data_IF_886452783931
#
_entry.id   IF_886452783931
#
_cell.length_a   1.000
_cell.length_b   1.000
_cell.length_c   1.000
_cell.angle_alpha   90.00
_cell.angle_beta   90.00
_cell.angle_gamma   90.00
#
_symmetry.space_group_name_H-M   'P 1'
#
loop_
_entity.id
_entity.type
_entity.pdbx_description
1 polymer ?
#
# COMPACT_ATOMS: atom_id res chain seq x y z
N UNK A 1 14.29 -5.15 1.27
CA UNK A 1 13.94 -3.97 1.06
C UNK A 1 14.16 -2.91 -0.42
N UNK A 2 13.26 -3.13 -1.80
CA UNK A 2 13.16 -2.97 -2.70
C UNK A 2 13.17 -1.41 -2.64
N UNK A 3 13.70 -0.58 -3.62
CA UNK A 3 13.41 0.95 -4.00
C UNK A 3 11.95 0.49 -4.87
N UNK A 4 11.04 1.47 -4.57
CA UNK A 4 9.85 1.66 -5.74
C UNK A 4 9.46 3.59 -5.96
N UNK A 5 9.21 3.41 -7.30
CA UNK A 5 8.35 4.67 -7.62
C UNK A 5 6.88 4.25 -8.22
N UNK A 6 6.26 5.24 -7.54
CA UNK A 6 4.85 4.88 -7.37
C UNK A 6 4.74 6.19 -8.35
N UNK A 7 3.86 6.67 -9.52
CA UNK A 7 3.07 7.35 -10.07
C UNK A 7 2.16 7.52 -10.74
N UNK A 8 0.84 8.48 -10.30
CA UNK A 8 -0.47 8.12 -10.65
C UNK A 8 -0.68 8.26 -12.12
N UNK A 9 -1.76 8.52 -13.25
CA UNK A 9 -2.39 8.46 -14.18
C UNK A 9 -1.86 9.27 -14.96
N UNK A 10 -1.46 10.39 -14.55
CA UNK A 10 -0.73 11.41 -15.46
C UNK A 10 0.62 11.37 -15.27
N UNK A 11 1.43 10.12 -14.84
CA UNK A 11 2.81 9.63 -14.76
C UNK A 11 3.56 11.21 -13.85
N UNK A 12 3.02 11.51 -12.66
CA UNK A 12 3.12 12.02 -11.64
C UNK A 12 3.98 11.30 -10.65
N UNK A 13 5.06 11.11 -10.15
CA UNK A 13 5.64 10.33 -9.00
C UNK A 13 5.25 10.97 -7.95
N UNK A 14 4.21 9.84 -7.39
CA UNK A 14 3.28 10.21 -5.79
C UNK A 14 4.35 9.87 -4.43
N UNK A 15 5.33 8.81 -4.71
CA UNK A 15 6.12 8.37 -3.83
C UNK A 15 7.63 7.69 -4.70
N UNK A 16 8.70 8.43 -4.28
CA UNK A 16 9.99 7.26 -4.95
C UNK A 16 10.81 7.28 -3.32
N UNK A 17 11.13 6.06 -3.17
CA UNK A 17 12.16 5.30 -2.40
C UNK A 17 11.90 3.92 -1.75
N UNK A 18 12.63 3.55 -0.80
CA UNK A 18 12.55 2.28 0.08
C UNK A 18 11.20 2.17 0.15
N UNK A 19 10.48 0.98 -0.42
CA UNK A 19 8.90 0.28 0.32
C UNK A 19 8.63 0.40 1.91
N UNK A 20 10.04 0.27 2.69
CA UNK A 20 9.71 0.62 4.21
C UNK A 20 9.35 1.73 4.43
N UNK A 21 9.45 2.92 3.80
CA UNK A 21 9.00 4.47 3.63
C UNK A 21 7.99 5.29 3.26
N UNK A 22 7.06 3.90 2.81
CA UNK A 22 5.30 4.02 2.48
C UNK A 22 5.05 4.11 3.63
N UNK A 23 4.43 5.44 4.22
CA UNK A 23 2.94 5.63 5.18
C UNK A 23 1.93 4.67 4.54
N UNK A 24 1.61 3.83 5.57
CA UNK A 24 0.41 2.74 5.67
C UNK A 24 -0.56 3.33 6.99
N UNK A 25 -1.81 4.24 5.47
CA UNK A 25 -2.91 4.73 6.58
C UNK A 25 -3.42 3.96 8.09
N UNK A 26 -3.64 4.86 8.91
CA UNK A 26 -4.16 4.20 10.19
C UNK A 26 -5.30 3.43 10.28
N UNK A 27 -6.42 3.96 9.10
CA UNK A 27 -7.75 2.57 9.21
C UNK A 27 -7.37 1.62 9.01
N UNK A 28 -6.22 1.27 7.96
CA UNK A 28 -5.91 -0.11 7.47
C UNK A 28 -5.09 -0.83 8.38
N UNK A 29 -4.24 -0.14 9.21
CA UNK A 29 -3.77 -0.45 10.45
C UNK A 29 -4.67 -1.30 11.20
N UNK A 30 -5.84 -0.31 11.91
CA UNK A 30 -6.88 -0.60 12.84
C UNK A 30 -7.88 -1.93 11.99
N UNK A 31 -7.92 -1.78 10.83
CA UNK A 31 -8.35 -2.72 9.91
C UNK A 31 -7.98 -3.88 10.26
N UNK A 32 -7.10 -4.53 9.43
CA UNK A 32 -5.76 -5.73 9.97
C UNK A 32 -5.43 -5.91 11.46
N UNK A 33 -5.44 -4.89 12.54
CA UNK A 33 -5.06 -5.55 13.54
C UNK A 33 -6.43 -6.29 14.56
N UNK A 34 -7.48 -5.98 13.77
CA UNK A 34 -8.91 -6.20 14.30
C UNK A 34 -8.54 -7.88 13.57
N UNK A 35 -8.53 -7.75 12.23
CA UNK A 35 -8.68 -9.28 11.87
C UNK A 35 -7.25 -10.54 11.93
N UNK A 36 -6.25 -9.99 11.88
CA UNK A 36 -5.21 -11.05 12.55
C UNK A 36 -4.97 -10.95 14.22
N UNK A 37 -5.10 -10.31 14.95
CA UNK A 37 -5.02 -10.23 16.16
C UNK A 37 -6.27 -10.02 17.10
N UNK A 38 -7.58 -9.73 16.77
CA UNK A 38 -8.60 -9.46 17.13
C UNK A 38 -8.63 -8.32 18.21
N UNK A 39 -7.59 -7.32 17.95
CA UNK A 39 -7.62 -5.93 18.74
C UNK A 39 -7.92 -5.04 18.31
N UNK A 40 -8.90 -4.26 18.62
CA UNK A 40 -9.67 -2.82 18.00
C UNK A 40 -9.12 -1.74 18.18
N UNK A 41 -8.07 -2.03 19.02
CA UNK A 41 -7.02 -0.49 19.73
C UNK A 41 -5.89 -1.12 19.80
N UNK A 42 -4.68 -1.30 18.46
CA UNK A 42 -3.89 -1.77 18.79
C UNK A 42 -2.82 -0.55 19.06
N UNK A 43 -2.00 -1.19 20.16
CA UNK A 43 -0.50 -0.37 20.75
C UNK A 43 0.02 -0.61 19.23
N UNK A 44 1.30 0.53 19.86
CA UNK A 44 2.42 0.59 19.17
C UNK A 44 2.86 -0.70 18.59
N UNK A 45 3.20 -1.56 19.38
CA UNK A 45 3.89 -2.98 18.90
C UNK A 45 3.13 -3.66 18.07
N UNK A 46 1.36 -3.58 18.33
CA UNK A 46 0.81 -4.27 17.34
C UNK A 46 0.61 -3.45 16.16
N UNK A 47 0.61 -2.14 15.81
CA UNK A 47 0.41 -1.20 14.68
C UNK A 47 1.76 -1.99 14.08
N UNK A 48 3.10 -1.58 14.52
CA UNK A 48 4.35 -2.25 13.93
C UNK A 48 4.47 -3.50 13.63
N UNK A 49 3.66 -4.28 13.98
CA UNK A 49 3.57 -5.79 13.54
C UNK A 49 2.77 -6.08 12.27
N UNK A 50 1.67 -4.95 12.30
CA UNK A 50 0.30 -5.13 10.97
C UNK A 50 1.27 -4.74 10.11
N UNK A 51 2.04 -3.42 10.50
CA UNK A 51 2.85 -2.69 9.08
C UNK A 51 3.74 -3.55 8.31
N UNK A 52 4.45 -4.23 9.81
CA UNK A 52 5.97 -4.91 8.86
C UNK A 52 4.61 -5.55 7.65
N UNK A 53 4.08 -6.38 8.20
CA UNK A 53 3.50 -7.40 7.27
C UNK A 53 2.79 -7.07 6.42
N UNK A 54 2.07 -6.11 6.29
CA UNK A 54 1.65 -5.07 5.13
C UNK A 54 2.49 -5.00 4.04
N UNK A 55 4.30 -4.59 4.34
CA UNK A 55 4.99 -3.87 3.43
C UNK A 55 5.75 -5.32 3.36
N UNK A 56 5.38 -6.52 3.83
CA UNK A 56 6.73 -7.31 3.60
C UNK A 56 5.81 -8.12 2.16
N UNK A 57 4.39 -8.08 2.51
CA UNK A 57 3.07 -8.57 1.44
C UNK A 57 3.34 -7.74 -0.10
N UNK A 58 3.56 -6.68 0.28
CA UNK A 58 3.67 -5.69 -0.76
C UNK A 58 4.76 -5.91 -1.93
N UNK A 59 6.30 -6.09 -0.83
CA UNK A 59 7.24 -6.67 -1.63
C UNK A 59 7.36 -7.27 -2.01
N UNK A 60 6.70 -8.69 -1.62
CA UNK A 60 6.37 -10.48 -2.55
C UNK A 60 5.50 -10.26 -3.68
N UNK A 61 4.54 -9.43 -3.41
CA UNK A 61 3.94 -8.96 -4.66
C UNK A 61 4.10 -8.67 -5.68
N UNK A 62 5.28 -7.37 -5.59
CA UNK A 62 5.95 -6.46 -6.57
C UNK A 62 6.64 -7.13 -6.91
N UNK A 63 7.70 -8.18 -6.32
CA UNK A 63 8.96 -8.75 -6.70
C UNK A 63 8.74 -9.84 -8.06
N UNK A 64 7.62 -10.02 -8.14
CA UNK A 64 7.00 -10.97 -9.70
C UNK A 64 6.22 -9.95 -10.78
N UNK A 65 6.82 -8.91 -10.02
CA UNK A 65 6.09 -7.82 -11.80
C UNK A 65 7.59 -6.88 -11.78
N UNK A 66 7.81 -7.27 -13.32
CA UNK A 66 8.98 -6.96 -14.01
C UNK A 66 8.94 -5.08 -14.15
N UNK A 67 10.35 -4.37 -13.90
CA UNK A 67 10.56 -3.24 -13.04
C UNK A 67 9.85 -1.68 -13.56
N UNK A 68 9.15 -0.75 -12.59
CA UNK A 68 8.34 0.45 -13.06
C UNK A 68 6.67 -0.16 -12.82
N UNK A 69 5.99 0.00 -11.64
CA UNK A 69 4.69 -0.32 -11.07
C UNK A 69 4.55 1.35 -11.29
N UNK A 70 4.00 1.45 -12.62
CA UNK A 70 3.04 2.57 -13.02
C UNK A 70 2.20 2.57 -12.53
N UNK A 71 1.00 3.63 -11.91
CA UNK A 71 -0.32 2.97 -10.69
C UNK A 71 -1.68 2.53 -11.40
N UNK A 72 -1.50 2.21 -12.94
CA UNK A 72 -2.23 2.13 -13.90
C UNK A 72 -2.24 0.40 -13.77
N UNK A 73 -1.22 -0.39 -13.44
CA UNK A 73 -1.15 -1.43 -13.26
C UNK A 73 -1.05 -2.89 -11.78
N UNK A 74 -1.16 -1.82 -11.28
CA UNK A 74 -1.52 -2.48 -9.90
C UNK A 74 -2.96 -3.04 -9.75
N UNK A 75 -2.94 -4.15 -8.85
CA UNK A 75 -4.12 -4.62 -8.78
C UNK A 75 -5.22 -3.90 -7.65
N UNK A 76 -6.30 -3.91 -7.95
CA UNK A 76 -7.30 -3.14 -6.73
C UNK A 76 -6.90 -3.51 -5.28
N UNK A 77 -6.78 -4.51 -5.35
CA UNK A 77 -5.51 -5.08 -3.49
C UNK A 77 -4.68 -4.40 -3.06
N UNK A 78 -3.82 -3.95 -3.88
CA UNK A 78 -2.55 -2.87 -4.03
C UNK A 78 -2.90 -2.14 -3.10
N UNK A 79 -3.54 -1.31 -4.18
CA UNK A 79 -4.30 0.08 -4.36
C UNK A 79 -5.04 0.16 -3.08
N UNK A 80 -5.80 -0.92 -2.21
CA UNK A 80 -6.98 -0.84 -1.27
C UNK A 80 -5.71 -1.30 0.32
N UNK A 81 -4.40 -1.94 -0.12
CA UNK A 81 -3.86 -2.11 0.90
C UNK A 81 -2.69 -1.02 1.41
N UNK A 82 -2.51 0.04 0.02
CA UNK A 82 -1.92 1.36 0.30
C UNK A 82 -2.52 2.31 0.84
N UNK A 83 -3.83 2.01 1.30
CA UNK A 83 -5.38 2.98 1.10
C UNK A 83 -4.68 4.45 0.19
N UNK A 84 -4.88 4.07 -0.91
CA UNK A 84 -4.84 5.14 -2.17
C UNK A 84 -6.08 5.89 -2.62
N UNK A 85 -6.95 4.65 -1.60
CA UNK A 85 -8.86 4.99 -2.53
C UNK A 85 -9.02 6.43 -2.48
N UNK A 86 -8.85 7.48 -1.88
CA UNK A 86 -9.20 8.55 -1.70
C UNK A 86 -8.96 9.22 -3.08
N UNK A 87 -8.20 9.37 -4.40
CA UNK A 87 -7.64 9.56 -5.18
C UNK A 87 -7.75 9.23 -6.65
N UNK A 88 -8.18 7.94 -6.77
CA UNK A 88 -8.28 7.08 -7.76
C UNK A 88 -9.67 7.06 -8.08
N UNK A 89 -9.91 9.13 -8.85
CA UNK A 89 -11.11 9.16 -9.51
C UNK A 89 -11.19 8.64 -10.81
N UNK A 90 -12.34 7.56 -10.92
CA UNK A 90 -12.68 6.66 -12.32
C UNK A 90 -13.04 7.25 -13.25
N UNK A 91 -12.25 7.48 -14.36
CA UNK A 91 -12.50 8.49 -15.69
C UNK A 91 -13.66 7.30 -16.11
N UNK A 92 -14.83 7.32 -15.95
CA UNK A 92 -15.42 7.09 -16.88
C UNK A 92 -15.84 8.27 -17.70
N UNK A 93 -15.61 7.46 -19.02
CA UNK A 93 -16.20 7.91 -20.31
C UNK A 93 -16.13 6.91 -21.57
N UNK A 94 -17.42 6.89 -22.03
CA UNK A 94 -17.92 8.12 -22.89
C UNK A 94 -17.46 8.11 -23.98
#
# INVERSE_FOLDING_TARGET
MIELILKDQHNHIIFEGKINKLSIPKSLIKEKSMAWFQDPDPCFIHQSAVRKRLLIALEDALMHVDQSVTIHQVSHDVLTTLGFYENLYTIHMG
#
